data_IF_740281081731
#
_entry.id   IF_740281081731
#
_cell.length_a   1.000
_cell.length_b   1.000
_cell.length_c   1.000
_cell.angle_alpha   90.00
_cell.angle_beta   90.00
_cell.angle_gamma   90.00
#
_symmetry.space_group_name_H-M   'P 1'
#
loop_
_entity.id
_entity.type
_entity.pdbx_description
1 polymer ?
#
# COMPACT_ATOMS: atom_id res chain seq x y z
N UNK A 1 -2.37 -15.85 -3.30
CA UNK A 1 -2.42 -15.94 -1.97
C UNK A 1 -2.20 -14.70 -0.93
N UNK A 2 -3.19 -14.62 0.27
CA UNK A 2 -2.96 -13.41 1.10
C UNK A 2 -2.62 -13.77 2.81
N UNK A 3 -1.78 -13.26 3.59
CA UNK A 3 -1.96 -13.56 4.87
C UNK A 3 -3.34 -13.46 5.73
N UNK A 4 -3.67 -15.08 5.96
CA UNK A 4 -4.86 -14.91 6.68
C UNK A 4 -4.95 -13.62 8.12
N UNK A 5 -6.09 -13.70 8.50
CA UNK A 5 -6.56 -12.73 9.54
C UNK A 5 -5.35 -11.90 9.37
N UNK A 6 -5.00 -10.96 10.73
CA UNK A 6 -3.65 -10.22 11.35
C UNK A 6 -2.68 -11.48 11.62
N UNK A 7 -2.20 -11.96 10.61
CA UNK A 7 -0.93 -12.44 10.73
C UNK A 7 0.65 -11.67 10.60
N UNK A 8 0.65 -10.71 10.67
CA UNK A 8 1.27 -9.67 10.60
C UNK A 8 2.59 -9.65 11.12
N UNK A 9 2.91 -9.92 12.14
CA UNK A 9 4.09 -10.39 13.29
C UNK A 9 4.87 -11.58 13.05
N UNK A 10 6.13 -11.38 13.71
CA UNK A 10 7.09 -12.18 13.68
C UNK A 10 7.05 -13.86 13.62
N UNK A 11 5.73 -14.03 14.51
CA UNK A 11 5.00 -15.83 13.86
C UNK A 11 4.21 -15.81 12.63
N UNK A 12 3.18 -14.77 12.60
CA UNK A 12 2.36 -14.65 11.63
C UNK A 12 2.49 -14.86 10.36
N UNK A 13 3.97 -13.44 9.91
CA UNK A 13 3.89 -13.44 8.36
C UNK A 13 5.30 -14.68 8.40
N UNK A 14 6.35 -16.09 9.13
CA UNK A 14 6.43 -16.74 8.55
C UNK A 14 5.97 -17.94 8.41
N UNK A 15 4.96 -18.20 9.15
CA UNK A 15 3.94 -18.84 9.17
C UNK A 15 2.72 -19.60 7.80
N UNK A 16 2.59 -17.70 7.28
CA UNK A 16 1.99 -17.33 6.43
C UNK A 16 2.85 -17.71 4.97
N UNK A 17 4.05 -17.22 5.32
CA UNK A 17 5.03 -17.97 3.79
C UNK A 17 5.28 -18.98 3.63
N UNK A 18 5.24 -20.01 4.79
CA UNK A 18 5.23 -21.39 4.60
C UNK A 18 4.20 -22.00 4.04
N UNK A 19 3.32 -21.54 3.95
CA UNK A 19 1.62 -21.88 3.52
C UNK A 19 1.76 -21.54 2.20
N UNK A 20 2.49 -21.13 1.24
CA UNK A 20 2.57 -20.18 -0.14
C UNK A 20 3.15 -21.97 -0.34
N UNK A 21 1.95 -21.75 -1.99
CA UNK A 21 1.80 -23.43 -2.95
C UNK A 21 3.00 -22.54 -4.25
N UNK A 22 3.35 -23.17 -4.73
CA UNK A 22 4.54 -23.42 -5.90
C UNK A 22 4.16 -22.84 -6.99
N UNK A 23 2.62 -22.82 -7.21
CA UNK A 23 2.00 -22.35 -8.40
C UNK A 23 0.76 -20.95 -8.03
N UNK A 24 1.44 -20.52 -7.00
CA UNK A 24 1.03 -18.58 -6.90
C UNK A 24 1.46 -17.58 -7.30
N UNK A 25 0.83 -17.41 -8.53
CA UNK A 25 1.15 -15.70 -8.61
C UNK A 25 1.74 -14.69 -7.84
N UNK A 26 0.41 -14.68 -7.08
CA UNK A 26 0.76 -13.47 -6.04
C UNK A 26 0.43 -13.56 -4.60
N UNK A 27 1.88 -13.02 -3.86
CA UNK A 27 1.90 -13.70 -2.50
C UNK A 27 1.44 -12.05 -1.48
N UNK A 28 0.45 -11.28 -0.53
CA UNK A 28 0.14 -10.30 -0.13
C UNK A 28 0.57 -10.66 0.81
N UNK A 29 1.39 -10.22 1.90
CA UNK A 29 1.70 -10.20 2.95
C UNK A 29 1.49 -8.90 3.91
N UNK A 30 0.83 -8.84 5.24
CA UNK A 30 0.65 -7.66 5.54
C UNK A 30 1.92 -7.82 6.81
N UNK A 31 2.70 -6.82 6.94
CA UNK A 31 3.36 -6.67 7.82
C UNK A 31 3.49 -5.44 8.92
N UNK A 32 3.51 -5.97 10.01
CA UNK A 32 2.94 -5.13 11.37
C UNK A 32 3.93 -4.50 12.12
N UNK A 33 4.55 -3.87 13.43
CA UNK A 33 5.15 -3.68 14.06
C UNK A 33 4.74 -3.16 15.36
N UNK A 34 4.94 -3.34 16.45
CA UNK A 34 5.40 -2.95 17.69
C UNK A 34 7.14 -2.18 18.22
N UNK A 35 7.93 -2.65 17.78
CA UNK A 35 9.27 -1.81 17.97
C UNK A 35 10.05 -1.37 16.70
N UNK A 36 10.69 -0.49 16.96
CA UNK A 36 11.76 -0.41 15.37
C UNK A 36 12.62 -1.69 15.28
N UNK A 37 12.79 -1.90 13.99
CA UNK A 37 13.73 -3.39 13.48
C UNK A 37 13.07 -4.58 13.22
N UNK A 38 11.37 -4.42 13.62
CA UNK A 38 10.53 -5.39 13.30
C UNK A 38 10.28 -6.18 11.31
N UNK A 39 9.58 -4.27 11.09
CA UNK A 39 9.50 -4.40 10.10
C UNK A 39 11.25 -4.50 9.26
N UNK A 40 11.99 -4.59 9.09
CA UNK A 40 13.08 -5.09 9.00
C UNK A 40 13.07 -6.60 8.72
N UNK A 41 13.39 -6.91 9.73
CA UNK A 41 13.11 -8.46 10.09
C UNK A 41 12.11 -9.34 9.00
N UNK A 42 11.09 -8.99 9.50
CA UNK A 42 9.71 -9.32 8.37
C UNK A 42 10.43 -8.77 7.19
N UNK A 43 10.32 -7.79 6.83
CA UNK A 43 10.71 -7.81 5.12
C UNK A 43 11.71 -8.21 4.59
N UNK A 44 12.79 -8.38 5.21
CA UNK A 44 13.92 -9.54 5.10
C UNK A 44 13.65 -10.84 4.37
N UNK A 45 12.92 -11.51 5.31
CA UNK A 45 12.00 -12.78 5.27
C UNK A 45 10.91 -13.06 4.21
N UNK A 46 10.57 -11.78 3.84
CA UNK A 46 9.45 -11.54 2.94
C UNK A 46 9.94 -11.67 1.12
N UNK A 47 10.92 -10.85 1.36
CA UNK A 47 11.70 -9.99 -0.27
C UNK A 47 10.47 -9.54 -1.20
N UNK A 48 9.93 -8.23 -0.66
CA UNK A 48 8.80 -8.15 -1.79
C UNK A 48 9.66 -7.28 -2.81
N UNK A 49 8.74 -7.91 -3.71
CA UNK A 49 8.89 -6.44 -5.52
C UNK A 49 8.23 -5.67 -4.79
N UNK A 50 7.23 -5.67 -4.55
CA UNK A 50 6.46 -4.22 -3.87
C UNK A 50 5.79 -4.31 -2.98
N UNK A 51 6.10 -3.19 -2.52
CA UNK A 51 5.82 -2.66 -0.66
C UNK A 51 4.55 -1.53 -0.89
N UNK A 52 3.88 -1.64 -0.19
CA UNK A 52 3.06 -0.52 -0.26
C UNK A 52 2.77 0.38 1.36
N UNK A 53 2.98 1.44 1.24
CA UNK A 53 2.76 1.85 2.87
C UNK A 53 1.67 3.14 2.71
N UNK A 54 0.72 2.40 3.06
CA UNK A 54 -1.01 3.38 2.75
C UNK A 54 -0.83 4.84 3.89
N UNK A 55 -0.73 4.21 5.10
CA UNK A 55 -0.46 5.63 5.99
C UNK A 55 0.48 5.93 6.99
N UNK A 56 0.80 6.62 7.98
CA UNK A 56 1.41 7.13 8.76
C UNK A 56 0.83 7.41 9.90
N UNK A 57 0.09 7.10 11.05
CA UNK A 57 -0.71 7.86 12.02
C UNK A 57 -0.25 7.21 13.37
N UNK A 58 -0.51 7.96 14.59
CA UNK A 58 -0.33 7.38 15.75
C UNK A 58 -0.84 6.19 16.03
N UNK A 59 -0.99 5.23 15.35
CA UNK A 59 -1.76 3.82 16.12
C UNK A 59 -1.02 3.22 17.00
N UNK A 60 0.47 3.40 17.11
CA UNK A 60 1.90 2.33 17.81
C UNK A 60 2.49 3.68 18.81
N UNK A 61 1.34 4.32 19.66
CA UNK A 61 2.13 5.38 20.19
C UNK A 61 2.89 4.99 21.73
N UNK A 62 2.14 3.69 21.97
CA UNK A 62 2.73 2.93 23.00
C UNK A 62 4.19 2.47 22.75
N UNK A 63 4.57 2.50 22.16
CA UNK A 63 6.03 2.27 21.87
C UNK A 63 7.13 3.25 20.73
N UNK A 64 6.60 4.13 20.31
CA UNK A 64 7.23 5.32 19.84
C UNK A 64 6.51 6.68 20.19
N UNK A 65 7.50 7.71 20.35
CA UNK A 65 7.60 8.81 20.70
C UNK A 65 7.29 9.46 20.05
N UNK A 66 7.21 9.95 18.72
CA UNK A 66 7.12 10.80 17.66
C UNK A 66 5.98 9.92 16.55
N UNK A 67 5.45 10.55 15.59
CA UNK A 67 4.91 10.31 13.95
C UNK A 67 5.93 10.21 13.34
N UNK A 68 7.41 10.66 13.89
CA UNK A 68 8.82 10.91 13.09
C UNK A 68 9.25 8.78 13.17
N UNK A 69 8.88 8.33 14.32
CA UNK A 69 9.83 7.44 15.12
C UNK A 69 9.04 6.23 13.90
N UNK A 70 7.73 6.56 13.82
CA UNK A 70 6.70 5.59 13.17
C UNK A 70 7.25 5.84 11.51
N UNK A 71 7.50 6.57 11.00
CA UNK A 71 7.79 6.68 9.34
C UNK A 71 9.13 6.42 9.60
N UNK A 72 10.13 6.16 10.47
CA UNK A 72 11.36 5.77 10.04
C UNK A 72 11.25 4.09 10.54
N UNK A 73 10.60 3.37 11.37
CA UNK A 73 10.05 2.40 11.53
C UNK A 73 9.45 1.65 10.05
N UNK A 74 7.96 2.43 9.97
CA UNK A 74 7.95 1.51 8.71
C UNK A 74 8.75 1.53 7.08
N UNK A 75 9.57 2.70 7.48
CA UNK A 75 10.17 2.95 6.56
C UNK A 75 11.90 1.62 5.92
N UNK A 76 11.38 0.79 6.95
CA UNK A 76 12.45 0.00 7.27
C UNK A 76 12.52 -0.97 5.93
N UNK A 77 11.01 -0.85 6.09
CA UNK A 77 10.43 -2.32 4.58
C UNK A 77 11.59 -1.81 3.30
N UNK A 78 12.02 -0.90 2.74
CA UNK A 78 12.55 0.08 2.01
C UNK A 78 13.42 -0.99 1.46
N UNK A 79 14.61 -1.15 2.91
CA UNK A 79 16.04 -2.03 2.55
C UNK A 79 15.84 -3.22 2.46
N UNK A 80 14.55 -3.89 1.75
CA UNK A 80 14.51 -5.04 1.54
C UNK A 80 13.71 -5.30 0.62
N UNK A 81 13.45 -4.42 -0.41
CA UNK A 81 12.72 -4.47 -1.82
C UNK A 81 13.69 -4.99 -2.53
N UNK A 82 13.68 -5.80 -3.11
CA UNK A 82 13.94 -6.68 -4.52
C UNK A 82 14.74 -5.43 -5.09
N UNK A 83 16.19 -5.14 -5.69
CA UNK A 83 16.45 -4.55 -6.31
C UNK A 83 15.72 -4.25 -7.81
N UNK A 84 15.57 -3.17 -8.28
CA UNK A 84 14.29 -2.53 -9.04
C UNK A 84 13.04 -2.96 -8.86
N UNK A 85 12.64 -3.39 -7.84
CA UNK A 85 10.89 -3.60 -7.65
C UNK A 85 10.63 -1.66 -6.74
N UNK A 86 9.81 -2.04 -6.55
CA UNK A 86 8.65 -1.16 -6.43
C UNK A 86 7.69 -0.58 -5.21
N UNK A 87 7.91 0.84 -4.75
CA UNK A 87 6.77 1.03 -3.92
C UNK A 87 5.70 2.19 -4.06
N UNK A 88 4.64 1.85 -3.37
CA UNK A 88 3.66 2.66 -3.26
C UNK A 88 3.12 3.84 -2.05
N UNK A 89 3.10 4.99 -2.17
CA UNK A 89 3.42 5.78 -1.23
C UNK A 89 2.28 6.83 -1.84
N UNK A 90 1.61 7.51 -0.71
CA UNK A 90 0.97 8.32 -0.15
C UNK A 90 1.49 9.63 -0.33
N UNK A 91 1.28 10.44 -1.36
CA UNK A 91 1.31 11.66 -1.26
C UNK A 91 0.82 12.92 -1.02
N UNK A 92 -0.21 12.38 -0.17
CA UNK A 92 -0.93 13.31 1.11
C UNK A 92 -0.03 13.17 2.51
N UNK A 93 0.78 12.34 2.68
CA UNK A 93 1.25 12.23 3.97
C UNK A 93 1.92 13.37 3.84
N UNK A 94 2.75 13.86 5.06
CA UNK A 94 3.62 14.57 5.66
C UNK A 94 4.78 14.22 5.76
N UNK A 95 5.40 12.30 5.45
CA UNK A 95 6.35 12.28 5.28
C UNK A 95 6.81 11.68 3.63
N UNK A 96 5.66 12.05 2.94
CA UNK A 96 6.20 11.54 1.75
C UNK A 96 7.40 12.09 0.81
N UNK A 97 8.40 12.74 1.20
CA UNK A 97 9.68 13.50 1.10
C UNK A 97 10.64 12.36 1.13
N UNK A 98 10.25 11.95 2.75
CA UNK A 98 11.08 11.39 3.60
C UNK A 98 11.26 9.90 2.87
N UNK A 99 9.91 9.14 2.70
CA UNK A 99 10.51 7.56 2.25
C UNK A 99 10.42 8.03 0.72
N UNK A 100 10.10 8.86 -0.10
CA UNK A 100 10.58 8.96 -1.43
C UNK A 100 11.96 9.18 -1.50
N UNK A 101 12.92 9.97 -0.97
CA UNK A 101 13.95 10.05 -0.73
C UNK A 101 15.08 9.16 -0.46
N UNK A 102 14.17 8.24 0.58
CA UNK A 102 14.82 6.68 1.30
C UNK A 102 14.59 5.59 0.09
N UNK A 103 13.57 5.70 -0.85
CA UNK A 103 13.08 4.86 -1.89
C UNK A 103 14.25 5.17 -3.00
N UNK A 104 14.41 6.46 -3.46
CA UNK A 104 15.24 6.74 -4.52
C UNK A 104 16.34 6.21 -4.08
N UNK A 105 17.35 6.58 -2.64
CA UNK A 105 18.54 6.23 -2.69
C UNK A 105 18.63 4.34 -2.56
N UNK A 106 18.04 3.83 -2.47
CA UNK A 106 17.65 2.09 -2.59
C UNK A 106 17.79 1.79 -3.77
N UNK A 107 17.46 2.47 -5.02
CA UNK A 107 17.06 2.21 -6.04
C UNK A 107 15.43 1.77 -6.72
N UNK A 108 14.63 1.98 -5.92
CA UNK A 108 13.47 1.61 -5.73
C UNK A 108 12.53 2.10 -6.72
N UNK A 109 12.01 1.96 -7.65
CA UNK A 109 10.40 2.62 -8.08
C UNK A 109 9.84 3.12 -7.69
N UNK A 110 9.15 4.44 -7.87
CA UNK A 110 7.82 5.03 -6.70
C UNK A 110 6.73 5.05 -7.64
N UNK A 111 5.61 4.66 -7.38
CA UNK A 111 4.23 4.89 -7.89
C UNK A 111 3.73 5.80 -6.60
N UNK A 112 2.93 7.12 -6.58
CA UNK A 112 2.69 7.95 -5.73
C UNK A 112 1.32 7.57 -5.81
N UNK A 113 0.11 7.84 -4.75
CA UNK A 113 -1.32 7.96 -5.08
C UNK A 113 -1.99 9.27 -4.24
N UNK A 114 -2.73 9.47 -4.31
CA UNK A 114 -3.37 10.89 -3.37
C UNK A 114 -4.70 11.34 -3.90
N UNK A 115 -5.32 11.57 -2.59
CA UNK A 115 -6.99 12.34 -2.74
C UNK A 115 -6.66 13.28 -2.99
N UNK A 116 -5.68 14.49 -2.69
CA UNK A 116 -5.96 16.20 -3.03
C UNK A 116 -4.80 16.13 -3.54
N UNK A 117 -3.81 15.52 -4.04
CA UNK A 117 -2.49 16.10 -4.94
C UNK A 117 -2.30 15.28 -6.15
N UNK A 118 -2.49 16.01 -7.13
CA UNK A 118 -1.49 15.55 -8.50
C UNK A 118 -0.75 14.50 -8.09
N UNK A 119 -0.71 13.34 -8.40
CA UNK A 119 0.54 11.98 -8.79
C UNK A 119 -0.17 11.05 -9.72
N UNK A 120 0.81 9.99 -9.77
CA UNK A 120 0.53 9.35 -10.70
C UNK A 120 -0.94 8.51 -10.51
N UNK A 121 -1.33 8.58 -9.29
CA UNK A 121 -2.43 7.62 -9.22
C UNK A 121 -3.45 8.86 -8.59
N UNK A 122 -4.36 9.16 -8.92
CA UNK A 122 -5.08 10.62 -7.45
C UNK A 122 -6.54 10.40 -8.19
N UNK A 123 -7.33 11.04 -6.94
CA UNK A 123 -8.82 11.44 -7.38
C UNK A 123 -9.14 12.36 -7.69
N UNK A 124 -9.62 12.23 -8.83
CA UNK A 124 -10.23 13.67 -9.63
C UNK A 124 -11.65 14.29 -8.99
N UNK A 125 -12.44 13.09 -8.86
CA UNK A 125 -13.71 13.47 -8.40
C UNK A 125 -14.82 12.00 -7.83
N UNK A 126 -15.75 12.49 -6.72
CA UNK A 126 -16.15 11.45 -6.26
C UNK A 126 -17.97 11.61 -6.67
N UNK A 127 -18.71 11.23 -6.94
CA UNK A 127 -20.23 11.19 -6.64
C UNK A 127 -20.69 10.16 -5.71
N UNK A 128 -21.81 10.50 -4.96
CA UNK A 128 -23.09 9.27 -4.69
C UNK A 128 -24.00 9.00 -5.77
N UNK A 129 -24.14 8.33 -6.01
CA UNK A 129 -24.91 7.07 -6.90
C UNK A 129 -25.57 5.67 -6.89
N UNK A 130 -26.81 6.04 -5.89
CA UNK A 130 -27.83 5.43 -5.55
C UNK A 130 -27.26 4.93 -3.85
N UNK A 131 -26.94 3.74 -4.40
CA UNK A 131 -26.34 2.80 -2.87
C UNK A 131 -24.70 2.56 -2.92
N UNK A 132 -23.98 3.14 -3.77
CA UNK A 132 -22.47 3.40 -3.98
C UNK A 132 -22.06 4.49 -4.36
N UNK A 133 -20.64 4.86 -4.16
CA UNK A 133 -20.05 5.88 -4.84
C UNK A 133 -19.36 6.10 -5.53
N UNK A 134 -18.84 6.94 -6.83
CA UNK A 134 -18.56 6.55 -8.23
C UNK A 134 -17.39 7.31 -7.98
N UNK A 135 -16.33 6.86 -7.88
CA UNK A 135 -14.54 7.63 -8.29
C UNK A 135 -14.26 8.02 -9.18
N UNK A 136 -14.34 8.74 -9.55
CA UNK A 136 -13.08 9.34 -11.20
C UNK A 136 -11.78 9.43 -10.86
N UNK A 137 -10.98 8.39 -11.58
CA UNK A 137 -9.64 8.13 -10.94
C UNK A 137 -8.44 8.15 -12.37
N UNK A 138 -7.94 9.40 -12.30
CA UNK A 138 -6.38 9.69 -13.30
C UNK A 138 -5.72 8.97 -12.53
N UNK A 139 -5.00 7.91 -13.70
CA UNK A 139 -4.12 6.67 -13.53
C UNK A 139 -3.20 7.14 -14.78
N UNK A 140 -1.61 7.66 -13.97
CA UNK A 140 -1.27 8.06 -15.50
C UNK A 140 -1.74 8.97 -16.98
N UNK A 141 -2.52 9.73 -16.79
CA UNK A 141 -3.03 10.45 -17.36
C UNK A 141 -4.26 10.06 -18.11
N UNK A 142 -4.70 8.80 -17.66
CA UNK A 142 -5.74 8.12 -18.11
C UNK A 142 -6.90 7.86 -17.66
N UNK A 143 -8.24 7.98 -17.44
CA UNK A 143 -9.40 8.42 -16.63
C UNK A 143 -9.60 7.18 -16.90
N UNK A 144 -10.37 6.33 -15.23
CA UNK A 144 -11.37 5.46 -15.14
C UNK A 144 -12.01 5.81 -13.90
N UNK A 145 -12.97 4.97 -14.15
CA UNK A 145 -14.05 5.29 -13.54
C UNK A 145 -13.93 3.42 -12.18
N UNK A 146 -14.58 3.74 -10.86
CA UNK A 146 -14.73 2.73 -9.82
C UNK A 146 -15.63 2.84 -8.92
N UNK A 147 -16.41 1.88 -9.21
CA UNK A 147 -17.51 2.04 -8.34
C UNK A 147 -17.01 1.37 -6.78
N UNK A 148 -17.47 2.21 -5.50
CA UNK A 148 -17.15 1.94 -4.66
C UNK A 148 -18.01 1.72 -3.21
N UNK A 149 -18.33 1.29 -2.07
CA UNK A 149 -19.12 1.17 -1.06
C UNK A 149 -19.25 2.32 -0.01
N UNK A 150 -18.19 2.76 0.42
CA UNK A 150 -18.03 3.63 0.94
C UNK A 150 -17.17 4.36 0.55
N UNK A 151 -17.34 6.24 1.09
CA UNK A 151 -17.09 7.24 1.10
C UNK A 151 -15.44 8.04 1.93
N UNK A 152 -15.17 7.50 2.88
CA UNK A 152 -14.52 7.83 3.83
C UNK A 152 -13.02 7.72 3.44
N UNK A 153 -12.42 9.30 3.56
CA UNK A 153 -11.13 9.07 3.26
C UNK A 153 -9.97 8.36 3.51
N UNK A 154 -10.16 7.62 4.06
CA UNK A 154 -9.53 6.16 4.74
C UNK A 154 -10.02 5.24 3.80
N UNK A 155 -10.55 4.94 3.57
CA UNK A 155 -10.81 3.62 2.46
C UNK A 155 -10.79 4.11 0.94
N UNK A 156 -11.27 5.26 0.53
CA UNK A 156 -10.73 5.88 -0.72
C UNK A 156 -9.34 5.69 -0.89
N UNK A 157 -8.78 6.26 0.24
CA UNK A 157 -7.20 6.16 0.65
C UNK A 157 -6.72 4.26 0.13
N UNK A 158 -6.68 4.02 0.57
CA UNK A 158 -6.74 2.07 0.50
C UNK A 158 -7.10 1.59 -0.90
N UNK A 159 -8.16 2.07 -1.42
CA UNK A 159 -8.86 1.26 -2.86
C UNK A 159 -7.87 2.29 -3.86
N UNK A 160 -6.87 3.41 -3.83
CA UNK A 160 -5.98 4.12 -4.70
C UNK A 160 -4.66 3.56 -4.53
N UNK A 161 -4.50 3.00 -2.86
CA UNK A 161 -3.04 2.06 -2.64
C UNK A 161 -3.44 0.78 -3.76
N UNK A 162 -4.32 -0.04 -3.05
CA UNK A 162 -4.71 -1.20 -4.64
C UNK A 162 -4.97 -1.15 -5.83
N UNK A 163 -5.31 0.16 -6.04
CA UNK A 163 -5.12 0.34 -7.42
C UNK A 163 -3.50 0.73 -8.02
N UNK A 164 -3.00 1.84 -7.39
CA UNK A 164 -1.84 1.42 -7.74
C UNK A 164 -0.72 -0.31 -7.60
N UNK A 165 -0.83 -0.55 -6.89
CA UNK A 165 -0.55 -2.32 -6.77
C UNK A 165 -1.20 -2.61 -8.31
N UNK A 166 -2.27 -3.02 -8.52
CA UNK A 166 -2.94 -3.44 -9.11
C UNK A 166 -2.07 -3.00 -11.01
N UNK A 167 -1.89 -1.77 -10.83
CA UNK A 167 -1.49 -1.19 -12.38
C UNK A 167 -0.05 -1.34 -12.26
N UNK A 168 0.88 -1.53 -11.03
CA UNK A 168 2.05 -1.78 -10.97
C UNK A 168 2.14 -3.03 -11.69
N UNK A 169 1.22 -4.54 -11.13
CA UNK A 169 1.83 -5.66 -11.58
C UNK A 169 1.15 -5.98 -13.06
N UNK A 170 0.12 -4.82 -13.83
CA UNK A 170 -0.17 -4.69 -14.81
C UNK A 170 -1.49 -5.45 -15.46
N UNK A 171 -2.28 -5.80 -13.90
CA UNK A 171 -3.46 -6.21 -14.42
C UNK A 171 -4.48 -5.55 -14.70
N UNK A 172 -5.49 -5.85 -15.71
CA UNK A 172 -6.74 -5.70 -16.55
C UNK A 172 -7.54 -4.31 -15.00
N UNK A 173 -7.54 -3.58 -15.46
CA UNK A 173 -7.94 -2.57 -14.55
C UNK A 173 -9.71 -2.81 -14.59
N UNK A 174 -10.40 -2.97 -15.85
CA UNK A 174 -11.39 -2.53 -16.20
C UNK A 174 -12.13 -4.08 -15.79
N UNK A 175 -11.50 -5.07 -15.79
CA UNK A 175 -12.04 -6.30 -15.29
C UNK A 175 -12.34 -6.35 -13.34
N UNK A 176 -11.35 -5.21 -13.06
CA UNK A 176 -11.53 -4.70 -11.45
C UNK A 176 -12.59 -3.92 -10.65
N UNK A 177 -13.44 -2.96 -11.56
CA UNK A 177 -13.89 -2.44 -11.47
C UNK A 177 -15.04 -2.88 -10.52
N UNK A 178 -15.37 -3.70 -10.58
CA UNK A 178 -16.58 -4.58 -9.61
C UNK A 178 -16.41 -4.52 -8.39
N UNK A 179 -15.22 -5.33 -7.92
CA UNK A 179 -14.18 -5.83 -7.01
C UNK A 179 -14.35 -5.08 -6.03
N UNK A 180 -14.20 -3.36 -5.79
CA UNK A 180 -14.55 -2.87 -4.94
C UNK A 180 -15.96 -2.26 -4.28
N UNK A 181 -17.11 -3.08 -4.97
CA UNK A 181 -18.15 -2.86 -4.35
C UNK A 181 -18.98 -3.84 -3.73
N UNK A 182 -17.62 -5.33 -3.69
CA UNK A 182 -18.31 -6.15 -2.51
C UNK A 182 -17.79 -6.18 -1.18
N UNK A 183 -16.97 -5.11 -0.90
CA UNK A 183 -15.94 -4.74 0.38
C UNK A 183 -16.89 -4.06 1.07
#
# INVERSE_FOLDING_TARGET
YSSPYSYNNKYGVPLSLSNLKSNIDYGVFEIGMDKKGEIDNLSKIVKPELAIITNISGAHFKNFNTLKDIARAKSEIINNILKGGNIVLNKDSKFFNFLSDKAKKNGINIISFSLKKRSDIFLLNMKKVKNYFRLKINIRNKIFFFDVKYSTDNFISNILACISAMFILNLDLNKMKKIFTSF
#
